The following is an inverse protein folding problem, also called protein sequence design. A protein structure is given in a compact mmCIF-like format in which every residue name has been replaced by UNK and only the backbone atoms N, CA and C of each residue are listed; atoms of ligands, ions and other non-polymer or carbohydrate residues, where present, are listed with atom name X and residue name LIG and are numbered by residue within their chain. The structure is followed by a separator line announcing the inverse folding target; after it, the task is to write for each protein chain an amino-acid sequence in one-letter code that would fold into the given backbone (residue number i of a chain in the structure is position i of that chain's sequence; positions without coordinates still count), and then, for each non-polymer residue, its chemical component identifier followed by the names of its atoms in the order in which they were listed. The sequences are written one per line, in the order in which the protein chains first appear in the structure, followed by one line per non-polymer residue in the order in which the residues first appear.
data_IF_805012662979
#
_entry.id   IF_805012662979
#
_cell.length_a   1.000
_cell.length_b   1.000
_cell.length_c   1.000
_cell.angle_alpha   90.00
_cell.angle_beta   90.00
_cell.angle_gamma   90.00
#
_symmetry.space_group_name_H-M   'P 1'
#
loop_
_entity.id
_entity.type
_entity.pdbx_description
1 polymer ?
#
# COMPACT_ATOMS: atom_id res chain seq x y z
N UNK A 1 25.90 4.49 -28.20
CA UNK A 1 25.36 3.18 -28.16
C UNK A 1 24.12 3.19 -28.01
N UNK A 2 23.51 4.07 -27.14
CA UNK A 2 22.06 3.92 -27.19
C UNK A 2 21.61 5.15 -27.69
N UNK A 3 22.08 6.00 -28.05
CA UNK A 3 21.49 7.07 -29.14
C UNK A 3 21.13 6.87 -30.61
N UNK A 4 21.95 5.79 -30.97
CA UNK A 4 22.24 5.45 -32.42
C UNK A 4 20.72 4.61 -32.63
N UNK A 5 20.22 4.15 -31.52
CA UNK A 5 18.60 3.24 -31.91
C UNK A 5 17.39 4.29 -31.61
N UNK A 6 17.91 5.60 -31.66
CA UNK A 6 16.93 6.35 -31.00
C UNK A 6 16.57 7.89 -31.47
N UNK A 7 17.04 7.66 -32.70
CA UNK A 7 16.91 8.71 -33.80
C UNK A 7 15.50 8.75 -34.26
N UNK A 8 15.11 7.82 -34.40
CA UNK A 8 13.37 7.48 -35.08
C UNK A 8 12.59 7.13 -33.41
N UNK A 9 11.33 7.27 -33.91
CA UNK A 9 9.98 6.77 -32.66
C UNK A 9 10.55 5.14 -32.82
N UNK A 10 10.51 4.63 -31.87
CA UNK A 10 10.74 3.18 -31.78
C UNK A 10 10.59 2.99 -30.10
N UNK A 11 10.25 1.20 -30.54
CA UNK A 11 10.03 0.56 -29.15
C UNK A 11 11.32 -0.26 -28.38
N UNK A 12 11.90 -0.11 -27.16
CA UNK A 12 13.29 -0.92 -27.16
C UNK A 12 12.53 -1.56 -25.96
N UNK A 13 13.08 -2.99 -26.21
CA UNK A 13 13.60 -4.01 -25.33
C UNK A 13 14.81 -4.60 -24.93
N UNK A 14 15.10 -4.08 -23.72
CA UNK A 14 15.85 -4.61 -22.69
C UNK A 14 15.93 -6.33 -22.31
N UNK A 15 16.77 -6.93 -23.19
CA UNK A 15 16.39 -8.44 -22.89
C UNK A 15 16.98 -9.01 -21.23
N UNK A 16 18.09 -8.41 -20.73
CA UNK A 16 17.88 -8.54 -19.36
C UNK A 16 18.81 -7.44 -18.56
N UNK A 17 17.84 -6.97 -17.66
CA UNK A 17 18.42 -5.92 -16.86
C UNK A 17 19.77 -6.49 -15.31
N UNK A 18 19.60 -7.67 -15.81
CA UNK A 18 20.15 -8.39 -14.23
C UNK A 18 22.20 -8.38 -15.08
N UNK A 19 22.01 -8.85 -16.24
CA UNK A 19 23.08 -8.18 -16.96
C UNK A 19 23.86 -7.06 -17.11
N UNK A 20 22.97 -5.84 -17.90
CA UNK A 20 23.03 -4.80 -17.58
C UNK A 20 23.66 -3.86 -15.94
N UNK A 21 22.86 -4.38 -15.14
CA UNK A 21 23.00 -3.78 -14.31
C UNK A 21 24.75 -4.59 -13.24
N UNK A 22 24.71 -5.63 -13.48
CA UNK A 22 26.37 -6.27 -13.40
C UNK A 22 27.47 -5.76 -13.96
N UNK A 23 26.97 -5.48 -15.07
CA UNK A 23 28.19 -5.06 -16.21
C UNK A 23 28.56 -3.49 -16.38
N UNK A 24 27.58 -2.82 -16.04
CA UNK A 24 27.67 -1.51 -16.12
C UNK A 24 28.00 -0.72 -14.84
N UNK A 25 27.44 -1.01 -13.90
CA UNK A 25 27.41 -0.82 -12.35
C UNK A 25 25.77 -0.38 -12.26
N UNK A 26 25.27 0.02 -10.86
CA UNK A 26 24.20 0.39 -10.86
C UNK A 26 24.00 1.70 -11.04
N UNK A 27 24.44 2.64 -10.66
CA UNK A 27 24.47 4.43 -11.16
C UNK A 27 24.59 4.24 -12.91
N UNK A 28 25.40 3.87 -13.43
CA UNK A 28 25.33 3.80 -14.87
C UNK A 28 23.63 3.77 -15.36
N UNK A 29 23.49 2.54 -14.98
CA UNK A 29 22.36 1.51 -15.72
C UNK A 29 20.97 2.11 -15.44
N UNK A 30 20.74 3.21 -13.70
CA UNK A 30 19.70 3.93 -13.57
C UNK A 30 19.51 4.87 -14.73
N UNK A 31 21.17 5.79 -14.75
CA UNK A 31 21.22 6.91 -15.94
C UNK A 31 20.59 6.73 -17.43
N UNK A 32 21.21 5.46 -17.60
CA UNK A 32 20.49 5.03 -18.82
C UNK A 32 19.31 4.49 -18.93
N UNK A 33 18.55 4.04 -17.98
CA UNK A 33 17.44 4.28 -17.87
C UNK A 33 16.42 4.96 -18.27
N UNK A 34 16.92 6.00 -17.36
CA UNK A 34 16.02 7.48 -17.49
C UNK A 34 16.31 8.31 -18.56
N UNK A 35 17.39 8.25 -18.80
CA UNK A 35 17.79 8.80 -20.64
C UNK A 35 16.66 8.05 -21.17
N UNK A 36 16.46 6.52 -21.38
CA UNK A 36 15.74 6.28 -22.28
C UNK A 36 14.27 6.77 -21.78
N UNK A 37 13.65 6.87 -20.97
CA UNK A 37 12.21 7.03 -20.46
C UNK A 37 11.91 8.76 -20.63
N UNK A 38 13.25 9.28 -20.37
CA UNK A 38 12.64 11.22 -20.85
C UNK A 38 12.88 11.61 -22.65
N UNK A 39 13.43 10.45 -23.27
CA UNK A 39 13.97 10.64 -24.81
C UNK A 39 12.14 10.38 -25.46
N UNK A 40 12.21 11.24 -25.92
CA UNK A 40 10.50 11.71 -27.13
C UNK A 40 10.71 10.66 -28.39
N UNK A 41 11.49 10.07 -28.41
CA UNK A 41 11.55 8.92 -29.82
C UNK A 41 11.28 7.52 -29.09
N UNK A 42 11.63 7.87 -27.90
CA UNK A 42 11.17 6.20 -27.12
C UNK A 42 9.75 6.03 -26.71
N UNK A 43 9.04 5.42 -27.32
CA UNK A 43 7.51 5.28 -27.22
C UNK A 43 7.39 4.17 -26.48
N UNK A 44 8.09 3.13 -26.16
CA UNK A 44 7.88 2.24 -25.21
C UNK A 44 8.99 1.46 -24.75
N UNK A 45 9.15 1.30 -23.59
CA UNK A 45 10.19 0.75 -23.11
C UNK A 45 9.74 -0.77 -22.62
N UNK A 46 10.81 -1.76 -22.76
CA UNK A 46 10.46 -2.97 -21.76
C UNK A 46 11.37 -3.60 -21.17
N UNK A 47 11.37 -4.15 -20.42
CA UNK A 47 12.57 -4.10 -19.13
C UNK A 47 12.08 -5.79 -18.82
N UNK A 48 12.93 -6.78 -18.85
CA UNK A 48 13.40 -8.09 -18.67
C UNK A 48 13.88 -8.42 -17.54
N UNK A 49 13.61 -8.45 -16.52
CA UNK A 49 14.25 -8.72 -15.21
C UNK A 49 13.87 -10.29 -14.93
N UNK A 50 15.00 -10.97 -14.55
CA UNK A 50 14.83 -12.48 -14.54
C UNK A 50 14.87 -12.90 -12.60
N UNK A 51 13.73 -13.54 -11.86
CA UNK A 51 14.02 -13.51 -10.88
C UNK A 51 14.76 -14.05 -10.28
N UNK A 52 15.28 -15.46 -11.32
CA UNK A 52 16.22 -16.19 -10.67
C UNK A 52 17.56 -15.98 -10.35
N UNK A 53 18.07 -15.12 -10.81
CA UNK A 53 19.56 -14.77 -11.16
C UNK A 53 19.21 -13.28 -9.69
N UNK A 54 17.92 -12.71 -8.64
CA UNK A 54 17.93 -11.92 -8.06
C UNK A 54 17.65 -11.94 -6.63
N UNK A 55 18.06 -11.87 -5.93
CA UNK A 55 18.09 -11.76 -4.46
C UNK A 55 16.96 -11.35 -4.00
N UNK A 56 16.04 -12.14 -2.91
CA UNK A 56 14.95 -11.53 -2.45
C UNK A 56 15.16 -10.63 -1.65
N UNK A 57 14.26 -9.61 -2.20
CA UNK A 57 14.31 -8.43 -1.92
C UNK A 57 15.60 -7.19 -2.13
N UNK A 58 15.72 -7.76 -3.31
CA UNK A 58 16.69 -7.15 -4.35
C UNK A 58 16.68 -5.97 -4.62
N UNK A 59 17.66 -4.52 -3.91
CA UNK A 59 17.14 -2.84 -4.40
C UNK A 59 16.58 -3.05 -5.81
N UNK A 60 17.74 -3.71 -6.55
CA UNK A 60 17.36 -3.64 -7.98
C UNK A 60 15.78 -4.46 -8.29
N UNK A 61 15.08 -5.11 -7.81
CA UNK A 61 13.94 -4.88 -8.08
C UNK A 61 13.25 -4.30 -7.43
N UNK A 62 12.94 -3.36 -6.17
CA UNK A 62 12.62 -2.81 -5.70
C UNK A 62 12.54 -1.51 -6.77
N UNK A 63 13.57 -0.76 -7.17
CA UNK A 63 13.69 0.22 -7.91
C UNK A 63 13.01 0.12 -9.38
N UNK A 64 13.41 -0.76 -9.61
CA UNK A 64 12.25 -0.85 -10.73
C UNK A 64 11.39 -0.80 -11.03
N UNK A 65 10.95 -1.68 -10.33
CA UNK A 65 9.29 -1.51 -9.61
C UNK A 65 8.81 -0.45 -9.27
N UNK A 66 9.33 0.67 -8.64
CA UNK A 66 8.93 2.38 -8.90
C UNK A 66 8.96 3.06 -9.75
N UNK A 67 9.96 2.76 -11.28
CA UNK A 67 10.25 3.40 -12.12
C UNK A 67 9.24 2.99 -13.66
N UNK A 68 8.48 2.05 -13.06
CA UNK A 68 7.89 1.52 -13.94
C UNK A 68 6.16 1.27 -14.02
N UNK A 69 5.65 1.48 -15.09
CA UNK A 69 3.89 1.83 -15.11
C UNK A 69 3.17 0.20 -15.01
N UNK A 70 3.97 -0.69 -15.66
CA UNK A 70 3.85 -1.73 -16.31
C UNK A 70 4.05 -3.13 -15.72
N UNK A 71 4.06 -3.55 -14.31
CA UNK A 71 4.23 -5.32 -14.05
C UNK A 71 3.67 -5.79 -14.90
N UNK A 72 4.69 -7.32 -15.55
CA UNK A 72 4.20 -8.39 -15.52
C UNK A 72 5.21 -9.08 -14.98
N UNK A 73 4.89 -10.49 -14.38
CA UNK A 73 5.25 -11.59 -13.96
C UNK A 73 4.68 -12.60 -14.05
N UNK A 74 5.11 -13.52 -14.21
CA UNK A 74 4.79 -15.56 -14.26
C UNK A 74 4.42 -15.58 -13.06
N UNK A 75 3.89 -16.33 -12.56
CA UNK A 75 3.90 -17.31 -11.53
C UNK A 75 4.40 -18.70 -11.36
N UNK A 76 4.85 -18.69 -10.48
CA UNK A 76 5.80 -19.84 -9.94
C UNK A 76 5.55 -21.18 -10.17
N UNK A 77 3.76 -21.26 -9.89
CA UNK A 77 3.25 -22.27 -9.85
C UNK A 77 2.86 -23.01 -11.27
N UNK A 78 2.60 -21.82 -12.07
CA UNK A 78 1.23 -22.57 -13.38
C UNK A 78 2.20 -21.72 -14.51
N UNK A 79 2.54 -21.73 -15.45
CA UNK A 79 3.43 -21.24 -16.47
C UNK A 79 2.48 -20.36 -17.16
N UNK A 80 1.65 -20.82 -17.21
CA UNK A 80 0.35 -19.81 -18.20
C UNK A 80 -0.29 -19.12 -17.28
N UNK A 81 0.19 -18.66 -16.09
CA UNK A 81 -0.47 -17.73 -15.05
C UNK A 81 0.51 -16.21 -15.16
N UNK A 82 -0.45 -15.31 -15.62
CA UNK A 82 0.21 -14.40 -15.34
C UNK A 82 -0.30 -13.01 -14.16
N UNK A 83 0.79 -12.30 -13.12
CA UNK A 83 0.18 -11.59 -12.49
C UNK A 83 0.43 -10.19 -13.20
N UNK A 84 -0.48 -9.26 -13.20
CA UNK A 84 -0.40 -7.80 -14.12
C UNK A 84 -0.60 -6.66 -13.08
N UNK A 85 0.22 -5.68 -12.57
CA UNK A 85 0.16 -4.57 -12.08
C UNK A 85 0.43 -3.58 -12.69
N UNK A 86 -0.98 -2.59 -12.93
CA UNK A 86 -0.69 -1.25 -13.65
C UNK A 86 -0.86 -0.35 -12.76
N UNK A 87 -0.07 0.97 -12.95
CA UNK A 87 0.23 1.84 -12.22
C UNK A 87 -0.51 2.99 -13.36
N UNK A 88 -1.53 3.66 -12.67
CA UNK A 88 -2.15 4.78 -13.17
C UNK A 88 -2.21 5.41 -12.40
N UNK A 89 -1.44 6.80 -12.35
CA UNK A 89 -1.49 8.29 -11.28
C UNK A 89 -1.65 7.30 -9.89
N UNK A 90 -2.49 7.73 -8.95
CA UNK A 90 -2.67 7.00 -7.59
C UNK A 90 -3.41 6.12 -7.53
N UNK A 91 -3.53 5.10 -8.99
CA UNK A 91 -4.82 4.21 -8.72
C UNK A 91 -3.15 2.98 -9.34
N UNK A 92 -3.37 1.32 -8.38
CA UNK A 92 -2.95 0.15 -8.39
C UNK A 92 -3.65 -0.55 -9.06
N UNK A 93 -3.82 -0.74 -10.01
CA UNK A 93 -4.77 -2.22 -10.88
C UNK A 93 -3.96 -3.44 -10.72
N UNK A 94 -4.27 -4.60 -10.01
CA UNK A 94 -3.88 -5.76 -10.02
C UNK A 94 -4.94 -6.57 -10.23
N UNK A 95 -4.31 -7.76 -11.50
CA UNK A 95 -5.13 -8.93 -12.18
C UNK A 95 -4.52 -9.91 -11.97
N UNK A 96 -4.79 -10.98 -12.14
CA UNK A 96 -4.32 -12.30 -12.46
C UNK A 96 -5.14 -12.88 -13.97
N UNK A 97 -3.98 -13.14 -15.17
CA UNK A 97 -4.86 -13.36 -16.13
C UNK A 97 -3.89 -14.69 -16.72
N UNK A 98 -4.59 -15.54 -17.50
CA UNK A 98 -4.01 -16.73 -18.17
C UNK A 98 -4.15 -16.37 -19.67
N UNK A 99 -2.42 -16.86 -20.37
CA UNK A 99 -1.84 -16.48 -21.14
C UNK A 99 -1.63 -17.46 -21.96
N UNK A 100 -2.47 -18.10 -22.74
CA UNK A 100 -2.68 -18.63 -24.16
C UNK A 100 -2.12 -18.47 -25.61
N UNK A 101 -1.36 -19.57 -26.38
CA UNK A 101 -1.12 -18.72 -27.62
C UNK A 101 -2.66 -19.75 -28.70
N UNK A 102 -3.01 -18.99 -29.30
CA UNK A 102 -4.31 -19.25 -30.01
C UNK A 102 -3.53 -19.90 -31.63
N UNK A 103 -3.18 -21.15 -31.87
CA UNK A 103 -2.70 -21.46 -33.08
C UNK A 103 -2.98 -21.09 -34.36
N UNK A 104 -4.57 -21.25 -33.81
CA UNK A 104 -5.54 -20.93 -35.51
C UNK A 104 -5.21 -19.46 -35.71
N UNK A 105 -5.64 -18.27 -34.96
CA UNK A 105 -5.33 -17.07 -35.22
C UNK A 105 -3.68 -16.96 -35.18
N UNK A 106 -2.72 -17.24 -34.87
CA UNK A 106 -1.47 -16.85 -34.40
C UNK A 106 -1.60 -15.61 -33.60
N UNK A 107 -2.39 -15.68 -32.58
CA UNK A 107 -2.78 -14.57 -31.71
C UNK A 107 -2.59 -14.94 -29.91
N UNK A 108 -1.80 -14.48 -29.12
CA UNK A 108 -1.60 -14.57 -27.90
C UNK A 108 -2.82 -14.08 -27.29
N UNK A 109 -3.37 -14.85 -26.02
CA UNK A 109 -4.50 -14.08 -25.78
C UNK A 109 -4.40 -14.39 -24.41
N UNK A 110 -5.43 -13.52 -23.41
CA UNK A 110 -4.83 -13.19 -22.48
C UNK A 110 -6.77 -13.56 -21.65
N UNK A 111 -7.14 -14.56 -20.49
CA UNK A 111 -7.90 -14.36 -20.06
C UNK A 111 -7.93 -14.28 -18.53
N UNK A 112 -9.09 -12.86 -18.09
CA UNK A 112 -8.65 -13.34 -16.78
C UNK A 112 -9.27 -14.19 -15.41
N UNK A 113 -8.24 -14.84 -14.85
CA UNK A 113 -8.66 -15.69 -13.75
C UNK A 113 -9.49 -15.06 -12.78
N UNK A 114 -11.24 -15.86 -12.71
CA UNK A 114 -11.72 -14.52 -12.18
C UNK A 114 -11.68 -16.03 -11.06
N UNK A 115 -11.05 -15.97 -9.63
CA UNK A 115 -11.46 -16.73 -9.16
C UNK A 115 -12.99 -16.49 -8.71
N UNK A 116 -13.49 -17.74 -8.98
CA UNK A 116 -14.35 -18.16 -7.83
C UNK A 116 -14.37 -17.88 -6.66
N UNK A 117 -14.69 -16.69 -5.89
CA UNK A 117 -15.43 -16.88 -4.55
C UNK A 117 -15.32 -17.82 -4.30
N UNK A 118 -14.31 -18.61 -3.72
CA UNK A 118 -14.30 -19.92 -2.61
C UNK A 118 -15.22 -18.43 -1.46
N UNK A 119 -16.21 -19.42 -1.31
CA UNK A 119 -16.67 -18.46 0.19
C UNK A 119 -15.90 -19.21 0.91
N UNK A 120 -14.49 -18.37 1.47
CA UNK A 120 -13.96 -18.67 2.78
C UNK A 120 -14.97 -19.23 3.79
N UNK A 121 -15.15 -20.59 4.03
CA UNK A 121 -16.04 -20.42 5.48
C UNK A 121 -15.64 -19.15 6.36
N UNK A 122 -16.53 -18.42 6.55
CA UNK A 122 -16.55 -17.65 7.22
C UNK A 122 -15.89 -17.98 8.67
N UNK A 123 -14.60 -18.54 9.25
CA UNK A 123 -13.51 -18.67 10.10
C UNK A 123 -13.89 -17.50 10.76
N UNK A 124 -14.45 -17.75 11.67
CA UNK A 124 -14.95 -16.71 13.01
C UNK A 124 -13.70 -15.14 13.12
N UNK A 125 -13.86 -14.20 12.40
CA UNK A 125 -13.00 -13.23 12.72
C UNK A 125 -12.64 -12.53 14.05
N UNK A 126 -11.36 -12.53 14.52
CA UNK A 126 -12.06 -12.49 16.19
C UNK A 126 -12.12 -11.05 16.33
N UNK A 127 -13.55 -10.55 16.96
CA UNK A 127 -13.84 -9.31 16.98
C UNK A 127 -12.85 -8.60 17.44
N UNK A 128 -12.75 -7.38 17.02
CA UNK A 128 -11.66 -6.48 16.51
C UNK A 128 -11.22 -6.00 18.35
N UNK A 129 -12.42 -6.25 19.41
CA UNK A 129 -11.87 -5.95 20.86
C UNK A 129 -11.07 -7.31 21.44
N UNK A 130 -11.03 -8.12 20.58
CA UNK A 130 -9.68 -9.31 21.26
C UNK A 130 -8.37 -8.78 20.24
N UNK A 131 -8.18 -7.86 19.32
CA UNK A 131 -6.64 -7.61 18.76
C UNK A 131 -6.03 -6.29 19.45
N UNK A 132 -6.91 -5.71 19.76
CA UNK A 132 -5.80 -4.59 21.24
C UNK A 132 -5.72 -5.22 22.32
N UNK A 133 -3.82 -4.62 22.25
CA UNK A 133 -3.29 -4.83 23.89
C UNK A 133 -3.86 -4.33 24.72
N UNK A 134 -4.56 -3.25 24.76
CA UNK A 134 -5.44 -2.47 25.47
C UNK A 134 -6.80 -2.26 25.46
N UNK A 135 -7.41 -2.81 26.22
CA UNK A 135 -8.99 -3.08 26.58
C UNK A 135 -9.56 -1.65 26.72
N UNK A 136 -10.17 -1.17 25.65
CA UNK A 136 -10.70 -0.08 25.49
C UNK A 136 -12.08 -0.15 25.69
N UNK A 137 -13.05 -1.29 25.24
CA UNK A 137 -14.24 -1.68 26.27
C UNK A 137 -13.92 -1.56 28.02
N UNK A 138 -15.53 -1.20 28.30
CA UNK A 138 -15.03 -1.16 29.42
C UNK A 138 -16.81 -2.00 29.90
N UNK A 139 -16.49 -3.06 30.39
CA UNK A 139 -17.72 -4.09 30.78
C UNK A 139 -18.03 -3.71 31.98
N UNK A 140 -20.05 -3.89 32.02
CA UNK A 140 -20.88 -4.02 32.53
C UNK A 140 -20.65 -3.84 33.91
N UNK A 141 -19.71 -4.53 34.39
CA UNK A 141 -19.11 -5.18 35.84
C UNK A 141 -18.00 -4.24 35.94
N UNK A 142 -17.00 -3.81 34.88
CA UNK A 142 -16.21 -2.62 35.33
C UNK A 142 -16.77 -1.23 35.54
N UNK A 143 -18.15 -0.99 35.10
CA UNK A 143 -19.03 0.09 35.44
C UNK A 143 -19.77 -0.03 36.92
N UNK A 144 -20.14 -1.03 37.09
CA UNK A 144 -20.63 -1.33 38.52
C UNK A 144 -19.95 -0.72 39.42
N UNK A 145 -18.83 -1.28 39.30
CA UNK A 145 -16.97 -1.37 40.34
C UNK A 145 -16.89 -0.20 40.55
N UNK A 146 -16.56 0.80 39.39
CA UNK A 146 -16.20 2.22 39.60
C UNK A 146 -17.71 3.39 40.25
N UNK A 147 -18.71 2.75 40.07
CA UNK A 147 -19.53 3.21 41.09
C UNK A 147 -19.72 3.03 41.96
N UNK A 148 -19.40 1.89 42.51
CA UNK A 148 -19.56 1.44 43.69
C UNK A 148 -18.25 1.74 44.90
N UNK A 149 -17.51 2.52 44.04
CA UNK A 149 -15.83 2.68 44.57
C UNK A 149 -16.05 3.91 45.55
N UNK A 150 -16.44 4.18 46.81
CA UNK A 150 -16.45 4.97 47.69
C UNK A 150 -14.50 5.50 47.59
N UNK A 151 -14.95 7.14 47.52
CA UNK A 151 -13.41 7.63 47.50
C UNK A 151 -13.62 8.30 49.18
N UNK A 152 -12.11 8.17 49.81
CA UNK A 152 -11.76 8.10 51.13
C UNK A 152 -12.25 9.65 50.92
N UNK A 153 -12.56 11.11 50.72
CA UNK A 153 -13.15 12.04 50.86
C UNK A 153 -14.59 12.57 50.68
N UNK A 154 -15.26 11.24 50.01
CA UNK A 154 -16.71 11.29 49.25
C UNK A 154 -17.39 11.59 50.86
N UNK A 155 -16.86 10.87 52.09
CA UNK A 155 -17.94 10.86 53.49
C UNK A 155 -17.69 12.08 54.27
N UNK A 156 -16.29 12.98 53.23
CA UNK A 156 -16.17 14.20 54.42
C UNK A 156 -17.50 15.31 53.49
N UNK A 157 -18.21 15.34 52.62
CA UNK A 157 -18.35 16.47 51.59
C UNK A 157 -19.66 16.89 52.65
N UNK A 158 -20.43 15.94 53.61
CA UNK A 158 -21.24 16.22 54.09
C UNK A 158 -21.06 17.21 55.53
N UNK A 159 -19.79 16.90 55.95
CA UNK A 159 -19.68 17.50 57.43
C UNK A 159 -18.70 18.62 57.58
N UNK A 160 -18.49 19.25 56.11
CA UNK A 160 -17.58 20.79 55.95
C UNK A 160 -18.49 21.60 55.21
N UNK A 161 -18.86 22.53 55.82
CA UNK A 161 -19.41 23.87 55.17
C UNK A 161 -18.27 24.87 54.20
N UNK A 162 -17.50 23.51 53.41
CA UNK A 162 -16.74 24.31 52.15
C UNK A 162 -17.36 24.46 51.28
N UNK A 163 -18.35 25.60 50.24
CA UNK A 163 -18.62 25.11 49.28
C UNK A 163 -18.09 26.18 48.63
N UNK A 164 -17.16 25.64 47.33
CA UNK A 164 -16.22 26.13 46.60
C UNK A 164 -16.90 27.10 45.92
N UNK A 165 -16.93 28.29 46.00
CA UNK A 165 -17.66 29.06 44.97
C UNK A 165 -16.74 29.38 44.24
N UNK A 166 -16.95 29.34 42.78
CA UNK A 166 -16.53 29.62 41.53
C UNK A 166 -17.06 30.90 41.28
N UNK A 167 -16.32 32.15 41.49
CA UNK A 167 -16.33 32.97 40.69
C UNK A 167 -15.56 33.72 39.19
N UNK A 168 -16.25 33.32 38.34
CA UNK A 168 -15.95 33.59 37.22
C UNK A 168 -15.35 34.96 36.84
N UNK A 169 -13.70 35.02 36.48
CA UNK A 169 -12.96 36.65 36.57
C UNK A 169 -13.19 37.04 35.26
N UNK A 170 -13.33 38.37 35.12
CA UNK A 170 -13.91 39.15 33.99
C UNK A 170 -13.02 38.54 32.46
N UNK A 171 -12.14 37.81 32.44
CA UNK A 171 -11.17 37.50 31.46
C UNK A 171 -10.97 35.96 31.42
N UNK A 172 -12.13 34.79 31.65
CA UNK A 172 -12.58 33.83 31.46
C UNK A 172 -13.19 33.57 30.29
N UNK A 173 -12.42 34.40 28.92
CA UNK A 173 -13.59 34.32 27.91
C UNK A 173 -13.92 32.38 27.56
N UNK A 174 -15.02 31.96 27.97
CA UNK A 174 -15.00 31.05 27.31
C UNK A 174 -15.01 30.97 26.30
N UNK A 175 -13.75 29.99 25.48
CA UNK A 175 -13.19 29.96 23.72
C UNK A 175 -14.95 29.32 23.76
N UNK A 176 -15.46 30.25 22.68
CA UNK A 176 -16.92 29.32 22.28
C UNK A 176 -16.77 28.75 20.76
N UNK A 177 -15.13 29.02 20.58
CA UNK A 177 -14.81 28.62 19.52
C UNK A 177 -14.35 27.20 19.69
N UNK A 178 -15.27 26.31 18.99
CA UNK A 178 -15.50 25.12 19.15
C UNK A 178 -14.18 23.94 18.43
N UNK A 179 -13.50 23.64 18.71
CA UNK A 179 -12.46 23.05 17.63
C UNK A 179 -12.70 22.01 17.16
N UNK A 180 -13.69 21.84 17.09
CA UNK A 180 -14.66 20.65 16.36
C UNK A 180 -15.34 20.49 14.99
N UNK A 181 -15.39 22.45 15.16
CA UNK A 181 -16.59 22.26 13.92
C UNK A 181 -15.51 22.97 12.93
N UNK A 182 -14.37 22.40 12.54
CA UNK A 182 -13.54 22.64 11.19
C UNK A 182 -13.29 20.90 10.83
N UNK A 183 -13.76 20.19 11.80
CA UNK A 183 -13.52 18.66 11.83
C UNK A 183 -14.82 17.78 10.84
N UNK A 184 -15.60 18.55 9.24
CA UNK A 184 -15.83 17.83 8.52
C UNK A 184 -14.82 17.23 7.45
N UNK A 185 -14.37 16.02 7.89
CA UNK A 185 -13.52 14.77 6.53
C UNK A 185 -14.07 13.75 6.54
#
# INVERSE_FOLDING_TARGET
MIDEYTNTKSSIVIDSVNQMSLHMGWSEFLNCIKKLQVNSNVNRLILILHKDCVLHGSKLQTHLNHLVNVILSFSNTNGSNIFVTIKKGNKVIRSEEIIYYDSKLSILRLTPVIAEEKKEEVEDKPLPANLSTFKIEVDQTDKIQKYNLKLPYMSKIHDGQSKVYYEPDAVDDWDEEDPDEDLDI
#
